data_IF_244678632612
#
_entry.id   IF_244678632612
#
_cell.length_a   1.000
_cell.length_b   1.000
_cell.length_c   1.000
_cell.angle_alpha   90.00
_cell.angle_beta   90.00
_cell.angle_gamma   90.00
#
_symmetry.space_group_name_H-M   'P 1'
#
loop_
_entity.id
_entity.type
_entity.pdbx_description
1 polymer ?
#
# COMPACT_ATOMS: atom_id res chain seq x y z
N UNK A 1 4.23 -11.48 6.42
CA UNK A 1 4.02 -10.11 7.08
C UNK A 1 3.71 -10.59 8.04
N UNK A 2 2.31 -11.21 8.92
CA UNK A 2 1.99 -11.76 9.90
C UNK A 2 3.43 -11.97 10.92
N UNK A 3 4.17 -12.66 10.65
CA UNK A 3 5.40 -12.72 11.36
C UNK A 3 6.39 -11.08 12.06
N UNK A 4 6.63 -10.32 10.72
CA UNK A 4 7.05 -9.41 10.96
C UNK A 4 6.27 -8.03 11.80
N UNK A 5 4.81 -8.20 11.57
CA UNK A 5 3.99 -7.08 12.27
C UNK A 5 3.72 -7.47 13.82
N UNK A 6 3.71 -8.52 14.10
CA UNK A 6 3.80 -9.57 15.55
C UNK A 6 4.90 -9.43 16.23
N UNK A 7 6.01 -9.08 15.67
CA UNK A 7 7.46 -8.51 16.11
C UNK A 7 7.84 -7.85 16.32
N UNK A 8 7.47 -6.86 15.43
CA UNK A 8 7.70 -5.12 15.65
C UNK A 8 6.36 -4.45 16.30
N UNK A 9 4.80 -5.44 16.58
CA UNK A 9 4.06 -4.86 17.48
C UNK A 9 2.75 -3.71 16.25
N UNK A 10 3.66 -3.31 14.94
CA UNK A 10 2.90 -2.73 13.86
C UNK A 10 3.44 -1.33 14.49
N UNK A 11 2.61 -0.52 13.63
CA UNK A 11 1.38 -0.43 12.67
C UNK A 11 2.09 -0.86 11.29
N UNK A 12 3.49 -0.66 10.84
CA UNK A 12 4.23 -1.19 10.04
C UNK A 12 5.17 -2.57 10.21
N UNK A 13 5.43 -2.78 9.00
CA UNK A 13 6.16 -4.29 9.23
C UNK A 13 7.16 -4.30 10.28
N UNK A 14 7.83 -3.29 10.16
CA UNK A 14 8.97 -2.80 11.04
C UNK A 14 8.99 -1.83 12.63
N UNK A 15 7.79 -2.03 12.69
CA UNK A 15 7.10 -0.77 13.64
C UNK A 15 6.92 0.51 12.70
N UNK A 16 7.92 1.48 12.31
CA UNK A 16 7.93 2.56 11.97
C UNK A 16 7.79 2.57 10.53
N UNK A 17 7.53 3.30 9.68
CA UNK A 17 7.79 3.17 8.00
C UNK A 17 8.77 2.79 7.25
N UNK A 18 9.30 1.74 6.73
CA UNK A 18 10.17 1.49 6.19
C UNK A 18 10.67 1.54 4.47
N UNK A 19 11.51 0.95 3.71
CA UNK A 19 11.77 0.38 2.95
C UNK A 19 11.05 -0.42 2.38
N UNK A 20 10.87 -1.83 3.02
CA UNK A 20 9.83 -2.64 3.27
C UNK A 20 8.36 -2.66 3.07
N UNK A 21 7.93 -1.16 3.68
CA UNK A 21 6.57 -1.06 3.47
C UNK A 21 6.25 -0.07 2.14
N UNK A 22 7.57 0.77 1.48
CA UNK A 22 7.61 1.29 0.28
C UNK A 22 7.45 -0.12 -0.82
N UNK A 23 7.90 -1.05 -0.47
CA UNK A 23 7.75 -2.01 -1.41
C UNK A 23 6.54 -2.85 -1.08
N UNK A 24 6.18 -2.51 -0.58
CA UNK A 24 4.55 -3.52 -0.23
C UNK A 24 3.80 -2.26 -0.49
N UNK A 25 3.84 -1.00 -0.49
CA UNK A 25 2.83 -0.50 -0.77
C UNK A 25 1.51 -0.72 -1.83
N UNK A 26 2.63 -0.68 -3.24
CA UNK A 26 1.75 -1.26 -4.58
C UNK A 26 1.46 -1.87 -4.57
N UNK A 27 1.06 -3.51 -3.38
CA UNK A 27 0.58 -4.65 -3.32
C UNK A 27 -0.61 -4.26 -2.61
N UNK A 28 -0.45 -3.67 -1.30
CA UNK A 28 -1.86 -3.18 -0.31
C UNK A 28 -2.65 -2.29 -1.15
N UNK A 29 -2.58 -1.34 -2.14
CA UNK A 29 -3.17 -0.63 -2.94
C UNK A 29 -4.09 -1.85 -3.72
N UNK A 30 -3.20 -2.67 -4.82
CA UNK A 30 -3.85 -3.73 -5.12
C UNK A 30 -4.94 -4.57 -4.48
N UNK A 31 -4.70 -5.33 -3.14
CA UNK A 31 -5.24 -5.97 -2.28
C UNK A 31 -6.73 -5.56 -2.15
N UNK A 32 -6.89 -4.18 -2.14
CA UNK A 32 -8.00 -2.97 -1.94
C UNK A 32 -8.76 -2.85 -2.81
N UNK A 33 -8.20 -2.71 -4.14
CA UNK A 33 -8.50 -2.40 -5.92
C UNK A 33 -9.49 -3.72 -6.46
N UNK A 34 -8.82 -4.73 -5.92
CA UNK A 34 -9.41 -6.37 -6.13
C UNK A 34 -10.08 -6.79 -5.36
N UNK A 35 -10.61 -6.43 -3.61
CA UNK A 35 -11.41 -6.84 -3.20
C UNK A 35 -11.40 -7.75 -2.45
N UNK A 36 -9.69 -8.64 -2.17
CA UNK A 36 -9.09 -9.30 -2.29
C UNK A 36 -9.62 -9.85 -0.28
N UNK A 37 -10.42 -10.98 -0.73
CA UNK A 37 -10.51 -11.10 1.26
C UNK A 37 -9.32 -11.40 1.57
N UNK A 38 -9.00 -10.74 3.14
CA UNK A 38 -7.52 -11.15 3.80
C UNK A 38 -8.04 -11.48 5.50
N UNK A 39 -6.72 -12.22 6.05
CA UNK A 39 -6.66 -11.74 7.40
C UNK A 39 -6.80 -10.73 8.00
N UNK A 40 -6.94 -10.80 8.79
CA UNK A 40 -6.69 -9.52 10.31
C UNK A 40 -6.01 -8.68 9.91
N UNK A 41 -4.73 -9.41 10.56
CA UNK A 41 -3.34 -8.90 10.53
C UNK A 41 -3.03 -8.03 9.12
N UNK A 42 -3.32 -8.63 7.97
CA UNK A 42 -3.29 -8.38 6.83
C UNK A 42 -4.16 -6.88 5.93
N UNK A 43 -5.30 -7.10 6.81
CA UNK A 43 -6.28 -5.83 6.65
C UNK A 43 -5.76 -4.76 7.67
N UNK A 44 -5.39 -4.72 8.92
CA UNK A 44 -5.02 -3.82 9.64
C UNK A 44 -3.63 -3.20 8.82
N UNK A 45 -2.44 -3.77 8.13
CA UNK A 45 -1.22 -3.70 7.85
C UNK A 45 -2.05 -2.71 6.79
N UNK A 46 -2.94 -2.88 5.92
CA UNK A 46 -3.62 -2.67 4.56
C UNK A 46 -4.52 -1.19 4.56
N UNK A 47 -5.47 -0.93 5.60
CA UNK A 47 -5.60 0.18 6.29
C UNK A 47 -4.57 1.15 6.75
N UNK A 48 -4.10 0.78 7.33
CA UNK A 48 -2.87 1.73 7.90
C UNK A 48 -1.85 2.03 6.90
N UNK A 49 -1.54 1.45 5.76
CA UNK A 49 -0.84 2.26 4.36
C UNK A 49 -1.71 2.91 3.73
N UNK A 50 -3.24 2.98 3.38
CA UNK A 50 -3.68 3.41 3.56
C UNK A 50 -4.21 5.08 4.21
N UNK A 51 -4.29 4.76 5.47
CA UNK A 51 -4.71 5.60 5.98
C UNK A 51 -3.25 7.00 6.57
N UNK A 52 -2.21 6.69 6.26
CA UNK A 52 -0.90 7.63 6.18
C UNK A 52 -0.89 8.43 5.39
N UNK A 53 -0.55 9.79 5.85
CA UNK A 53 -0.65 10.54 5.07
C UNK A 53 0.12 10.60 4.11
N UNK A 54 1.55 10.51 3.72
CA UNK A 54 2.31 10.44 3.13
C UNK A 54 1.50 9.29 1.63
N UNK A 55 1.70 8.19 2.15
CA UNK A 55 0.74 7.31 0.68
C UNK A 55 -0.36 8.39 0.35
N UNK A 56 -1.34 8.75 1.61
CA UNK A 56 -2.24 9.71 0.51
C UNK A 56 -2.13 10.38 -0.67
N UNK A 57 -0.82 11.54 0.28
CA UNK A 57 -0.04 12.53 -1.03
C UNK A 57 0.43 12.09 -2.33
N UNK A 58 1.14 10.34 -2.03
CA UNK A 58 1.05 9.96 -2.91
C UNK A 58 0.31 9.72 -4.42
N UNK A 59 -0.50 9.10 -3.68
CA UNK A 59 -2.11 8.79 -4.04
C UNK A 59 -2.63 9.57 -5.15
N UNK A 60 -2.41 11.11 -4.41
CA UNK A 60 -3.35 12.19 -4.93
C UNK A 60 -2.09 12.56 -6.32
N UNK A 61 -1.06 12.34 -5.97
CA UNK A 61 -0.17 12.88 -7.29
C UNK A 61 -0.03 11.80 -8.75
N UNK A 62 -0.54 10.73 -7.91
CA UNK A 62 -0.57 9.68 -8.96
C UNK A 62 -1.81 10.00 -10.04
N UNK A 63 -2.98 10.42 -8.96
CA UNK A 63 -4.14 10.78 -9.96
C UNK A 63 -4.24 12.14 -10.73
N UNK A 64 -3.13 12.87 -10.73
CA UNK A 64 -2.61 14.27 -11.42
C UNK A 64 -1.97 13.63 -12.54
N UNK A 65 -1.48 12.36 -12.43
CA UNK A 65 -0.20 12.31 -13.36
C UNK A 65 -0.72 12.43 -14.67
N UNK A 66 -0.05 13.61 -15.60
CA UNK A 66 -0.45 13.94 -17.20
C UNK A 66 -0.31 12.47 -18.28
N UNK A 67 0.77 11.55 -18.16
CA UNK A 67 1.01 10.73 -18.91
C UNK A 67 0.10 9.40 -18.85
N UNK A 68 -0.84 9.31 -20.19
CA UNK A 68 -1.32 8.78 -20.97
C UNK A 68 -0.22 8.05 -21.50
N UNK A 69 -0.59 6.61 -21.44
CA UNK A 69 -0.12 5.87 -22.96
C UNK A 69 -1.13 5.71 -24.13
N UNK A 70 -0.85 6.53 -24.82
CA UNK A 70 -1.91 6.44 -26.47
C UNK A 70 -1.19 5.00 -26.84
N UNK A 71 -2.01 4.07 -26.66
CA UNK A 71 -2.21 2.68 -26.91
C UNK A 71 -3.07 2.97 -28.24
N UNK A 72 -2.62 3.94 -29.47
CA UNK A 72 -2.91 3.85 -30.83
C UNK A 72 -2.15 3.34 -31.63
N UNK A 73 -1.10 3.31 -31.53
CA UNK A 73 -0.10 2.21 -32.42
C UNK A 73 -0.58 0.99 -32.26
N UNK A 74 -1.45 0.91 -33.17
CA UNK A 74 -1.55 -0.25 -34.20
C UNK A 74 -2.26 -0.19 -35.28
#
# INVERSE_FOLDING_TARGET
MDEALRLSGGPFLYGDYSIADAFFTPLATRLRSYDVELGESANRYVAHVHDWPDFQGWRAAALEEPWTHNSDFL
#
